data_IF_152640951868
#
_entry.id   IF_152640951868
#
_cell.length_a   1.000
_cell.length_b   1.000
_cell.length_c   1.000
_cell.angle_alpha   90.00
_cell.angle_beta   90.00
_cell.angle_gamma   90.00
#
_symmetry.space_group_name_H-M   'P 1'
#
loop_
_entity.id
_entity.type
_entity.pdbx_description
1 polymer ?
#
# COMPACT_ATOMS: atom_id res chain seq x y z
N UNK A 1 51.09 -44.98 1.91
CA UNK A 1 50.22 -43.81 3.03
C UNK A 1 50.14 -42.48 2.00
N UNK A 2 50.69 -42.24 0.96
CA UNK A 2 50.55 -40.93 0.69
C UNK A 2 49.20 -40.66 -0.53
N UNK A 3 48.89 -41.65 -0.89
CA UNK A 3 47.15 -41.44 -1.68
C UNK A 3 45.94 -41.07 -0.85
N UNK A 4 46.19 -41.91 0.12
CA UNK A 4 44.83 -41.82 0.84
C UNK A 4 44.40 -40.01 1.45
N UNK A 5 45.80 -39.36 1.28
CA UNK A 5 45.50 -37.86 1.92
C UNK A 5 45.20 -36.58 0.85
N UNK A 6 45.60 -37.28 -0.83
CA UNK A 6 45.03 -36.32 -1.53
C UNK A 6 43.59 -36.68 -2.29
N UNK A 7 42.94 -37.51 -1.54
CA UNK A 7 41.42 -37.46 -2.02
C UNK A 7 40.35 -37.42 -0.90
N UNK A 8 40.87 -37.50 0.18
CA UNK A 8 40.07 -36.68 1.36
C UNK A 8 40.35 -35.21 1.01
N UNK A 9 41.11 -34.39 0.86
CA UNK A 9 41.73 -33.07 0.45
C UNK A 9 41.27 -32.85 -0.88
N UNK A 10 40.88 -33.35 -1.51
CA UNK A 10 39.81 -33.37 -3.00
C UNK A 10 38.61 -33.15 -2.72
N UNK A 11 38.30 -34.04 -1.99
CA UNK A 11 36.82 -33.97 -1.66
C UNK A 11 36.10 -32.95 -0.58
N UNK A 12 37.22 -32.66 0.42
CA UNK A 12 36.85 -31.05 1.01
C UNK A 12 36.58 -30.14 0.00
N UNK A 13 37.71 -29.75 -0.65
CA UNK A 13 37.25 -28.52 -1.71
C UNK A 13 36.22 -28.53 -2.32
N UNK A 14 35.80 -29.93 -3.02
CA UNK A 14 34.90 -29.96 -3.64
C UNK A 14 33.27 -29.81 -3.46
N UNK A 15 32.98 -29.60 -1.99
CA UNK A 15 32.20 -29.74 -0.85
C UNK A 15 32.19 -28.23 -0.39
N UNK A 16 33.16 -27.60 -0.29
CA UNK A 16 33.57 -25.93 0.01
C UNK A 16 33.58 -24.90 -1.69
N UNK A 17 33.84 -25.47 -2.52
CA UNK A 17 33.45 -24.59 -3.23
C UNK A 17 31.79 -24.59 -4.13
N UNK A 18 30.70 -25.76 -3.60
CA UNK A 18 29.50 -25.73 -3.63
C UNK A 18 28.62 -25.21 -2.67
N UNK A 19 29.39 -25.27 -1.64
CA UNK A 19 28.63 -24.37 -0.48
C UNK A 19 28.57 -22.31 -0.85
N UNK A 20 30.42 -22.19 -1.27
CA UNK A 20 30.26 -21.00 -2.25
C UNK A 20 29.31 -20.45 -3.14
N UNK A 21 29.05 -21.47 -4.28
CA UNK A 21 28.17 -21.25 -5.32
C UNK A 21 26.41 -21.15 -4.40
N UNK A 22 26.30 -21.78 -3.90
CA UNK A 22 24.95 -21.81 -2.90
C UNK A 22 25.18 -20.29 -1.96
N UNK A 23 25.90 -20.05 -1.40
CA UNK A 23 25.36 -18.71 -1.07
C UNK A 23 25.79 -17.26 -2.11
N UNK A 24 26.52 -17.52 -3.08
CA UNK A 24 26.42 -16.36 -4.40
C UNK A 24 25.64 -16.63 -4.92
N UNK A 25 24.52 -17.58 -5.33
CA UNK A 25 23.15 -17.94 -5.88
C UNK A 25 22.11 -16.97 -4.81
N UNK A 26 22.67 -17.46 -3.63
CA UNK A 26 21.35 -16.86 -2.50
C UNK A 26 21.35 -16.02 -2.66
N UNK A 27 22.51 -15.25 -2.62
CA UNK A 27 22.55 -13.60 -2.05
C UNK A 27 22.33 -12.93 -3.56
N UNK A 28 22.69 -13.63 -5.04
CA UNK A 28 21.79 -13.14 -5.94
C UNK A 28 20.59 -12.56 -5.78
N UNK A 29 20.13 -14.12 -5.56
CA UNK A 29 18.47 -14.07 -5.45
C UNK A 29 17.80 -13.31 -4.73
N UNK A 30 18.67 -12.89 -3.42
CA UNK A 30 18.09 -11.65 -2.10
C UNK A 30 17.56 -10.26 -2.74
N UNK A 31 18.76 -10.04 -3.92
CA UNK A 31 18.97 -8.88 -4.46
C UNK A 31 17.78 -8.65 -5.49
N UNK A 32 16.84 -9.88 -5.51
CA UNK A 32 15.58 -9.86 -6.97
C UNK A 32 14.36 -9.38 -6.30
N UNK A 33 14.51 -9.35 -5.22
CA UNK A 33 12.89 -9.00 -4.26
C UNK A 33 12.48 -7.88 -4.14
N UNK A 34 13.44 -6.59 -3.91
CA UNK A 34 13.39 -5.46 -4.03
C UNK A 34 13.04 -4.56 -5.01
N UNK A 35 11.81 -5.28 -5.82
CA UNK A 35 11.09 -4.53 -6.83
C UNK A 35 10.87 -3.13 -5.87
N UNK A 36 10.62 -1.64 -6.36
CA UNK A 36 10.15 -0.74 -5.83
C UNK A 36 8.55 -1.14 -5.96
N UNK A 37 7.18 -0.99 -4.81
CA UNK A 37 6.41 -1.18 -4.87
C UNK A 37 6.22 0.60 -5.37
N UNK A 38 5.32 0.87 -6.33
CA UNK A 38 5.37 2.16 -7.13
C UNK A 38 3.86 2.62 -6.40
N UNK A 39 4.00 3.26 -5.09
CA UNK A 39 2.63 3.97 -4.61
C UNK A 39 2.46 4.94 -5.71
N UNK A 40 0.99 4.66 -5.52
CA UNK A 40 0.03 5.89 -6.20
C UNK A 40 0.03 6.77 -5.35
N UNK A 41 0.99 8.19 -6.14
CA UNK A 41 1.05 9.56 -4.81
C UNK A 41 -0.56 9.92 -4.68
N UNK A 42 -1.82 9.83 -5.82
CA UNK A 42 -2.78 10.22 -5.65
C UNK A 42 -3.34 9.56 -4.61
N UNK A 43 -3.61 8.35 -4.90
CA UNK A 43 -4.21 7.56 -3.51
C UNK A 43 -3.53 7.99 -2.39
N UNK A 44 -2.09 8.08 -1.89
CA UNK A 44 -1.66 8.45 -0.70
C UNK A 44 -1.94 9.67 -0.46
N UNK A 45 -1.77 10.78 -1.04
CA UNK A 45 -3.02 12.17 -0.68
C UNK A 45 -3.93 11.81 -0.44
N UNK A 46 -4.81 11.40 -0.95
CA UNK A 46 -6.12 11.01 -0.94
C UNK A 46 -6.47 10.32 0.18
N UNK A 47 -5.79 9.50 1.12
CA UNK A 47 -5.37 8.96 2.29
C UNK A 47 -5.10 9.86 2.94
N UNK A 48 -3.85 10.49 3.05
CA UNK A 48 -3.67 11.61 4.11
C UNK A 48 -4.61 12.78 4.33
N UNK A 49 -5.27 13.37 3.22
CA UNK A 49 -6.75 13.93 3.51
C UNK A 49 -8.04 13.18 4.31
N UNK A 50 -7.74 12.03 4.44
CA UNK A 50 -9.41 11.19 4.56
C UNK A 50 -9.04 11.58 5.99
N UNK A 51 -7.42 10.99 6.42
CA UNK A 51 -7.24 11.20 7.71
C UNK A 51 -6.90 11.89 8.72
N UNK A 52 -6.53 13.04 7.86
CA UNK A 52 -6.37 14.56 8.11
C UNK A 52 -7.06 15.43 8.10
N UNK A 53 -6.69 16.61 7.43
CA UNK A 53 -7.44 17.85 6.63
C UNK A 53 -8.82 17.61 6.30
N UNK A 54 -9.16 16.58 5.80
CA UNK A 54 -10.70 16.04 5.41
C UNK A 54 -11.61 15.65 6.85
N UNK A 55 -10.98 15.39 7.31
CA UNK A 55 -11.44 14.89 9.05
C UNK A 55 -12.88 13.37 8.48
N UNK A 56 -12.74 13.00 7.49
CA UNK A 56 -13.74 12.07 7.10
C UNK A 56 -14.00 11.10 7.90
N UNK A 57 -12.53 10.08 8.25
CA UNK A 57 -12.47 9.53 9.16
C UNK A 57 -13.11 9.77 10.56
N UNK A 58 -13.36 10.66 11.21
CA UNK A 58 -14.53 10.83 12.17
C UNK A 58 -16.01 10.53 12.12
N UNK A 59 -16.49 10.59 10.49
CA UNK A 59 -17.82 10.44 10.33
C UNK A 59 -17.82 9.20 9.44
N UNK A 60 -16.51 8.20 8.84
CA UNK A 60 -17.53 7.60 7.81
C UNK A 60 -16.36 6.22 8.37
N UNK A 61 -16.94 5.45 8.17
CA UNK A 61 -16.09 3.96 9.00
C UNK A 61 -15.55 3.58 7.09
N UNK A 62 -13.99 3.27 7.09
CA UNK A 62 -13.68 2.35 5.80
C UNK A 62 -12.83 2.20 6.32
N UNK A 63 -11.72 0.63 5.96
CA UNK A 63 -11.57 -0.59 6.75
C UNK A 63 -9.90 -0.03 6.05
N UNK A 64 -9.32 0.08 5.20
CA UNK A 64 -8.27 0.71 4.75
C UNK A 64 -7.35 1.68 5.31
N UNK A 65 -8.67 2.49 5.95
CA UNK A 65 -8.00 3.79 6.86
C UNK A 65 -7.87 3.36 8.36
N UNK A 66 -8.95 2.20 8.70
CA UNK A 66 -8.99 1.68 10.08
C UNK A 66 -9.77 2.70 10.30
N UNK A 67 -10.82 3.02 9.75
CA UNK A 67 -12.06 3.90 10.50
C UNK A 67 -13.44 3.42 10.93
N UNK A 68 -13.56 3.87 11.79
CA UNK A 68 -14.80 3.11 12.45
C UNK A 68 -16.07 4.60 12.70
N UNK A 69 -15.91 5.50 12.54
CA UNK A 69 -16.65 6.52 12.48
C UNK A 69 -18.34 5.88 12.06
N UNK A 70 -19.68 6.39 12.60
CA UNK A 70 -21.02 5.62 12.20
C UNK A 70 -21.93 7.18 12.17
N UNK A 71 -21.26 8.37 11.93
CA UNK A 71 -22.41 9.84 11.59
C UNK A 71 -23.37 9.00 10.49
N UNK A 72 -21.50 9.14 9.20
CA UNK A 72 -21.96 8.95 7.74
C UNK A 72 -22.03 7.70 7.56
N UNK A 73 -22.20 7.14 6.20
CA UNK A 73 -22.29 5.65 6.08
C UNK A 73 -21.26 5.25 5.75
N UNK A 74 -21.09 3.83 6.08
CA UNK A 74 -19.99 2.56 5.90
C UNK A 74 -19.47 2.82 4.26
N UNK A 75 -18.77 3.11 3.77
CA UNK A 75 -17.69 3.13 2.53
C UNK A 75 -17.91 2.07 2.27
N UNK A 76 -16.97 1.06 2.74
CA UNK A 76 -16.88 -0.44 2.32
C UNK A 76 -18.63 -1.18 1.62
N UNK A 77 -20.02 -0.66 2.82
CA UNK A 77 -20.97 -0.88 2.42
C UNK A 77 -21.19 -0.40 0.93
N UNK A 78 -21.42 0.98 1.10
CA UNK A 78 -21.92 1.42 -0.21
C UNK A 78 -21.42 1.47 -1.04
N UNK A 79 -19.82 1.31 -1.18
CA UNK A 79 -18.78 1.47 -2.51
C UNK A 79 -19.32 1.88 -3.41
N UNK A 80 -18.99 3.27 -3.13
CA UNK A 80 -19.25 4.65 -4.13
C UNK A 80 -18.02 4.88 -5.11
N UNK A 81 -18.42 5.08 -6.49
CA UNK A 81 -17.51 5.49 -7.48
C UNK A 81 -17.20 7.07 -7.12
N UNK A 82 -16.06 6.92 -7.56
CA UNK A 82 -15.06 8.36 -8.09
C UNK A 82 -16.46 9.72 -8.18
N UNK A 83 -17.09 9.45 -9.30
CA UNK A 83 -17.69 10.68 -9.47
C UNK A 83 -18.81 11.27 -8.48
N UNK A 84 -19.47 10.31 -7.66
CA UNK A 84 -20.13 10.21 -6.69
C UNK A 84 -19.31 11.05 -5.78
N UNK A 85 -18.02 10.22 -5.13
CA UNK A 85 -17.62 11.12 -4.19
C UNK A 85 -17.24 12.61 -4.12
N UNK A 86 -16.77 12.87 -5.70
CA UNK A 86 -16.48 14.50 -5.64
C UNK A 86 -17.50 15.22 -5.64
N UNK A 87 -18.53 14.65 -5.78
CA UNK A 87 -19.83 15.16 -5.97
C UNK A 87 -20.61 15.81 -4.54
N UNK A 88 -20.06 14.63 -3.69
CA UNK A 88 -20.54 15.02 -2.12
C UNK A 88 -19.76 15.13 -1.52
N UNK A 89 -18.31 15.44 -1.84
CA UNK A 89 -17.31 16.57 -1.11
C UNK A 89 -17.32 17.45 -1.29
N UNK A 90 -17.15 17.82 -2.39
CA UNK A 90 -17.87 19.48 -3.25
C UNK A 90 -18.87 19.64 -2.25
N UNK A 91 -20.07 19.64 -2.47
CA UNK A 91 -20.90 20.17 -2.27
C UNK A 91 -21.63 19.74 -0.78
N UNK A 92 -21.63 18.62 -0.49
CA UNK A 92 -21.78 18.19 1.10
C UNK A 92 -23.71 17.63 0.52
N UNK A 93 -23.58 16.57 1.63
CA UNK A 93 -25.51 15.63 1.45
C UNK A 93 -25.75 15.74 3.33
N UNK A 94 -26.63 16.48 3.09
CA UNK A 94 -27.50 16.07 4.50
C UNK A 94 -26.45 17.03 5.88
N UNK A 95 -25.72 15.72 6.66
CA UNK A 95 -24.83 16.33 7.57
C UNK A 95 -23.57 16.44 7.65
N UNK A 96 -23.42 15.93 6.03
CA UNK A 96 -21.81 15.95 5.88
C UNK A 96 -21.71 17.60 5.00
N UNK A 97 -20.67 17.82 5.64
CA UNK A 97 -20.59 19.40 5.04
C UNK A 97 -19.71 19.41 3.94
N UNK A 98 -19.66 20.70 2.84
CA UNK A 98 -19.56 21.07 1.70
C UNK A 98 -18.25 21.12 2.05
N UNK A 99 -16.87 20.38 1.28
CA UNK A 99 -15.34 21.05 1.38
C UNK A 99 -15.29 22.07 -0.22
N UNK A 100 -16.03 22.44 -0.58
CA UNK A 100 -15.57 23.48 -1.76
C UNK A 100 -15.02 24.47 -0.93
N UNK A 101 -14.23 24.94 -1.56
CA UNK A 101 -13.27 25.92 -0.59
C UNK A 101 -12.42 26.40 0.24
N UNK A 102 -12.47 24.78 1.26
CA UNK A 102 -11.59 23.95 2.01
C UNK A 102 -10.61 23.24 1.62
N UNK A 103 -10.89 22.20 0.35
CA UNK A 103 -10.09 22.20 -0.24
C UNK A 103 -9.89 21.83 -1.51
N UNK A 104 -8.97 22.53 -1.78
CA UNK A 104 -8.35 22.43 -3.54
C UNK A 104 -9.57 21.24 -4.28
N UNK A 105 -9.58 21.88 -5.42
CA UNK A 105 -9.92 20.30 -6.50
C UNK A 105 -8.83 19.43 -6.59
N UNK A 106 -7.69 19.61 -6.51
CA UNK A 106 -6.84 18.35 -6.67
C UNK A 106 -6.77 16.96 -5.32
N UNK A 107 -7.49 18.12 -4.08
CA UNK A 107 -7.52 17.13 -2.93
C UNK A 107 -8.80 16.55 -3.14
N UNK A 108 -9.71 17.25 -3.78
CA UNK A 108 -10.88 16.19 -4.00
C UNK A 108 -10.71 15.10 -5.02
N UNK A 109 -10.27 15.47 -6.06
CA UNK A 109 -10.35 14.67 -6.92
C UNK A 109 -9.13 13.20 -6.19
N UNK A 110 -8.43 13.37 -5.47
CA UNK A 110 -7.55 12.61 -4.63
C UNK A 110 -8.22 12.28 -3.30
N UNK A 111 -8.84 12.49 -3.00
CA UNK A 111 -9.54 12.10 -1.84
C UNK A 111 -10.80 11.19 -2.15
N UNK A 112 -11.67 11.46 -3.66
CA UNK A 112 -12.42 10.73 -4.31
C UNK A 112 -11.69 9.35 -4.86
N UNK A 113 -10.82 9.40 -5.52
CA UNK A 113 -9.33 8.29 -6.05
C UNK A 113 -9.85 7.04 -5.03
N UNK A 114 -8.35 7.94 -3.62
CA UNK A 114 -8.66 6.96 -2.42
C UNK A 114 -9.70 6.12 -2.24
N UNK A 115 -10.90 6.82 -1.93
CA UNK A 115 -11.93 6.29 -1.51
C UNK A 115 -12.72 5.18 -2.45
N UNK A 116 -12.60 5.49 -3.55
CA UNK A 116 -13.36 4.50 -4.23
C UNK A 116 -12.94 3.37 -4.57
N UNK A 117 -11.08 3.79 -4.75
CA UNK A 117 -10.60 2.30 -4.35
C UNK A 117 -10.57 1.50 -3.76
N UNK A 118 -10.39 2.07 -1.89
CA UNK A 118 -10.60 1.14 -0.82
C UNK A 118 -11.91 0.87 -0.47
N UNK A 119 -12.70 1.79 -0.86
CA UNK A 119 -13.80 0.90 -0.57
C UNK A 119 -14.25 -0.67 -1.16
N UNK A 120 -13.82 -0.93 -2.30
CA UNK A 120 -13.87 -1.77 -3.05
C UNK A 120 -12.94 -3.39 -2.84
N UNK A 121 -12.10 -3.08 -1.88
CA UNK A 121 -11.13 -4.02 -1.38
C UNK A 121 -11.60 -4.65 -0.22
#
# INVERSE_FOLDING_TARGET
MMKLKSSVQQSFSNKMDKIKYFYLIFFLFLNLITLPVKSDPIFEMGKTIFLGQGNCAICHTLTDAKSSGQIGPNLNQLKPDMTRVIYAVTNGIGVMPPYEGQLTIQEIEAVAHYVSISANQ
#
